data_IF_368884062194
#
_entry.id   IF_368884062194
#
_cell.length_a   1.000
_cell.length_b   1.000
_cell.length_c   1.000
_cell.angle_alpha   90.00
_cell.angle_beta   90.00
_cell.angle_gamma   90.00
#
_symmetry.space_group_name_H-M   'P 1'
#
loop_
_entity.id
_entity.type
_entity.pdbx_description
1 polymer ?
#
# COMPACT_ATOMS: atom_id res chain seq x y z
N UNK A 1 27.83 1.04 -6.29
CA UNK A 1 28.33 2.11 -7.10
C UNK A 1 27.78 1.53 -8.48
N UNK A 2 26.83 2.02 -9.03
CA UNK A 2 26.18 1.55 -10.33
C UNK A 2 26.40 2.59 -11.49
N UNK A 3 26.33 2.33 -12.36
CA UNK A 3 26.23 2.90 -13.69
C UNK A 3 25.02 2.82 -14.68
N UNK A 4 24.29 3.57 -15.36
CA UNK A 4 23.23 3.62 -16.00
C UNK A 4 23.66 2.96 -17.24
N UNK A 5 22.70 2.45 -18.49
CA UNK A 5 23.51 1.99 -19.71
C UNK A 5 24.55 2.85 -20.38
N UNK A 6 24.21 4.08 -20.00
CA UNK A 6 25.39 5.39 -20.59
C UNK A 6 26.72 5.75 -19.95
N UNK A 7 26.56 4.89 -18.97
CA UNK A 7 28.18 4.84 -17.89
C UNK A 7 28.05 5.80 -16.77
N UNK A 8 26.57 6.52 -16.85
CA UNK A 8 26.86 7.66 -15.86
C UNK A 8 26.90 7.33 -14.21
N UNK A 9 27.51 8.11 -13.28
CA UNK A 9 27.13 7.98 -12.07
C UNK A 9 25.96 7.90 -11.73
N UNK A 10 24.78 7.67 -11.39
CA UNK A 10 23.36 8.06 -10.67
C UNK A 10 23.54 8.09 -9.03
N UNK A 11 23.74 9.14 -8.62
CA UNK A 11 23.76 8.82 -6.81
C UNK A 11 22.54 9.99 -6.81
N UNK A 12 21.49 9.07 -6.77
CA UNK A 12 19.91 9.62 -6.34
C UNK A 12 19.58 8.37 -5.52
N UNK A 13 18.64 8.71 -4.68
CA UNK A 13 17.77 7.56 -3.99
C UNK A 13 16.49 6.94 -4.76
N UNK A 14 16.49 7.21 -5.92
CA UNK A 14 15.46 6.77 -6.64
C UNK A 14 16.13 5.65 -7.44
N UNK A 15 17.82 5.64 -7.69
CA UNK A 15 18.14 4.35 -7.99
C UNK A 15 18.65 3.71 -7.45
N UNK A 16 18.51 3.61 -5.83
CA UNK A 16 18.30 2.61 -4.73
C UNK A 16 16.95 1.80 -4.70
N UNK A 17 15.37 2.71 -5.14
CA UNK A 17 14.10 1.58 -5.29
C UNK A 17 14.37 0.91 -6.37
N UNK A 18 15.33 1.71 -7.29
CA UNK A 18 14.86 0.41 -8.63
C UNK A 18 15.03 -0.91 -8.96
N UNK A 19 17.00 -0.52 -8.39
CA UNK A 19 17.93 -2.05 -7.94
C UNK A 19 17.02 -3.17 -7.26
N UNK A 20 16.21 -2.53 -6.17
CA UNK A 20 15.50 -3.47 -5.50
C UNK A 20 14.20 -3.67 -6.12
N UNK A 21 13.96 -3.32 -7.31
CA UNK A 21 12.55 -3.95 -8.00
C UNK A 21 12.83 -5.13 -9.06
N UNK A 22 14.28 -5.26 -9.09
CA UNK A 22 14.63 -6.59 -10.38
C UNK A 22 15.04 -7.72 -9.45
N UNK A 23 14.61 -7.48 -7.98
CA UNK A 23 14.94 -9.21 -7.48
C UNK A 23 13.77 -9.79 -6.48
N UNK A 24 12.52 -9.00 -6.81
CA UNK A 24 11.22 -9.43 -5.80
C UNK A 24 10.00 -10.70 -6.60
N UNK A 25 10.74 -11.50 -7.31
CA UNK A 25 9.80 -12.58 -7.64
C UNK A 25 8.84 -13.06 -5.90
N UNK A 26 9.67 -12.78 -4.77
CA UNK A 26 9.15 -13.60 -3.61
C UNK A 26 9.33 -12.85 -2.56
N UNK A 27 8.59 -12.56 -1.40
CA UNK A 27 8.79 -12.07 -0.21
C UNK A 27 8.47 -12.71 1.16
N UNK A 28 9.90 -12.89 1.89
CA UNK A 28 9.27 -13.49 3.07
C UNK A 28 8.67 -13.32 4.06
N UNK A 29 7.08 -13.23 4.73
CA UNK A 29 6.46 -12.72 5.65
C UNK A 29 6.92 -13.22 7.44
N UNK A 30 6.12 -12.57 7.82
CA UNK A 30 6.71 -12.56 9.12
C UNK A 30 5.95 -13.45 9.90
N UNK A 31 5.09 -14.31 9.33
CA UNK A 31 4.52 -15.63 9.68
C UNK A 31 3.59 -15.95 8.85
N UNK A 32 3.05 -17.21 8.77
CA UNK A 32 1.47 -17.61 7.50
C UNK A 32 0.28 -16.95 8.48
N UNK A 33 -0.75 -18.08 8.94
CA UNK A 33 -2.03 -17.98 9.35
C UNK A 33 -1.79 -17.24 10.77
N UNK A 34 -0.97 -18.41 11.32
CA UNK A 34 -0.60 -18.24 12.84
C UNK A 34 0.93 -17.56 12.98
N UNK A 35 1.25 -17.18 14.54
CA UNK A 35 2.53 -16.94 14.89
C UNK A 35 3.47 -18.18 14.39
N UNK A 36 3.05 -19.14 14.42
CA UNK A 36 3.83 -20.47 14.73
C UNK A 36 4.26 -21.04 12.96
N UNK A 37 3.99 -20.59 12.25
CA UNK A 37 3.77 -21.28 10.66
C UNK A 37 5.06 -20.37 10.27
N UNK A 38 5.68 -20.79 10.40
CA UNK A 38 7.67 -20.23 9.88
C UNK A 38 7.89 -21.15 9.13
N UNK A 39 8.73 -21.52 8.10
CA UNK A 39 8.73 -19.95 7.42
C UNK A 39 7.53 -20.12 6.33
N UNK A 40 7.18 -17.95 6.02
CA UNK A 40 6.35 -18.06 5.51
C UNK A 40 6.72 -17.28 4.37
N UNK A 41 6.18 -17.31 3.02
CA UNK A 41 6.37 -16.28 1.63
C UNK A 41 4.96 -16.24 0.95
N UNK A 42 5.49 -15.35 0.51
CA UNK A 42 4.16 -14.79 -0.90
C UNK A 42 4.89 -15.06 -2.17
N UNK A 43 5.08 -15.84 -3.00
CA UNK A 43 5.34 -15.04 -4.99
C UNK A 43 4.25 -15.87 -5.69
N UNK A 44 4.80 -15.17 -6.91
CA UNK A 44 4.01 -15.45 -8.24
C UNK A 44 4.06 -17.12 -8.54
N UNK A 45 2.99 -18.23 -8.73
CA UNK A 45 3.06 -19.30 -9.01
C UNK A 45 3.74 -19.67 -10.11
N UNK A 46 3.68 -18.90 -11.21
CA UNK A 46 4.24 -18.43 -12.60
C UNK A 46 5.98 -18.35 -12.57
N UNK A 47 6.28 -17.63 -11.13
CA UNK A 47 7.46 -16.95 -11.27
C UNK A 47 7.52 -16.03 -11.22
N UNK A 48 6.86 -15.15 -12.27
CA UNK A 48 6.81 -13.85 -12.48
C UNK A 48 6.40 -12.92 -11.33
N UNK A 49 7.30 -11.61 -11.71
CA UNK A 49 7.66 -10.94 -10.17
C UNK A 49 5.92 -10.44 -9.76
N UNK A 50 6.17 -10.02 -8.24
CA UNK A 50 4.84 -9.68 -7.87
C UNK A 50 4.64 -8.64 -8.35
N UNK A 51 3.25 -8.13 -8.10
CA UNK A 51 2.49 -7.36 -8.43
C UNK A 51 2.53 -6.04 -7.41
N UNK A 52 3.08 -5.89 -6.56
CA UNK A 52 3.12 -5.22 -5.24
C UNK A 52 4.59 -5.05 -5.02
N UNK A 53 5.07 -3.52 -4.10
CA UNK A 53 6.09 -3.96 -3.37
C UNK A 53 5.70 -3.16 -2.03
N UNK A 54 6.54 -3.80 -1.09
CA UNK A 54 6.30 -3.23 0.50
C UNK A 54 7.09 -2.40 0.41
N UNK A 55 7.09 -1.32 0.68
CA UNK A 55 7.85 0.41 0.65
C UNK A 55 8.72 0.58 2.23
N UNK A 56 7.82 -0.86 3.79
CA UNK A 56 8.46 -0.42 4.66
C UNK A 56 7.51 -1.28 5.66
N UNK A 57 8.23 -2.07 5.90
CA UNK A 57 8.22 -3.14 7.34
C UNK A 57 8.06 -4.25 6.63
N UNK A 58 7.59 -5.24 7.71
CA UNK A 58 7.81 -6.53 7.27
C UNK A 58 6.19 -7.34 7.32
N UNK A 59 5.60 -7.55 6.38
CA UNK A 59 3.83 -7.55 6.65
C UNK A 59 3.90 -9.33 7.23
N UNK A 60 2.77 -9.67 7.66
CA UNK A 60 1.95 -10.92 7.64
C UNK A 60 1.20 -11.02 6.63
N UNK A 61 0.22 -12.46 6.71
CA UNK A 61 -0.41 -12.64 5.61
C UNK A 61 -1.47 -12.21 5.77
N UNK A 62 -2.15 -12.19 7.09
CA UNK A 62 -3.30 -11.32 7.45
C UNK A 62 -3.31 -9.76 6.96
N UNK A 63 -2.37 -9.11 6.82
CA UNK A 63 -1.71 -7.67 6.39
C UNK A 63 -1.91 -7.50 4.93
N UNK A 64 -1.46 -8.87 4.17
CA UNK A 64 -2.04 -8.76 2.51
C UNK A 64 -3.19 -9.21 2.33
N UNK A 65 -3.82 -9.89 2.85
CA UNK A 65 -4.74 -10.08 2.70
C UNK A 65 -5.84 -8.91 2.84
N UNK A 66 -5.73 -8.57 3.64
CA UNK A 66 -6.54 -7.12 4.18
C UNK A 66 -6.12 -5.54 2.64
N UNK A 67 -4.67 -5.87 2.83
CA UNK A 67 -4.44 -5.20 1.69
C UNK A 67 -5.10 -5.08 0.17
N UNK A 68 -5.21 -6.54 -0.32
CA UNK A 68 -5.48 -7.24 -1.62
C UNK A 68 -7.12 -6.68 -1.63
N UNK A 69 -7.88 -6.92 -0.12
CA UNK A 69 -9.07 -6.65 -0.20
C UNK A 69 -9.65 -5.23 0.03
N UNK A 70 -8.66 -4.33 0.54
CA UNK A 70 -9.28 -2.98 0.50
C UNK A 70 -8.85 -2.58 -0.95
N UNK A 71 -7.66 -2.99 -1.76
CA UNK A 71 -7.21 -2.76 -2.91
C UNK A 71 -8.54 -2.84 -3.71
N UNK A 72 -9.14 -4.20 -3.90
CA UNK A 72 -10.82 -4.36 -5.02
C UNK A 72 -11.77 -3.18 -4.57
N UNK A 73 -11.94 -2.85 -3.46
CA UNK A 73 -12.96 -1.69 -2.87
C UNK A 73 -12.87 -0.66 -3.09
N UNK A 74 -11.22 -0.12 -2.68
CA UNK A 74 -11.20 1.53 -3.50
C UNK A 74 -11.23 1.45 -4.76
N UNK A 75 -10.51 0.43 -5.64
CA UNK A 75 -10.75 0.26 -6.97
C UNK A 75 -12.31 0.68 -7.59
N UNK A 76 -13.55 -0.39 -6.86
CA UNK A 76 -14.42 -0.44 -7.67
C UNK A 76 -15.29 1.29 -6.88
N UNK A 77 -15.45 1.54 -5.86
CA UNK A 77 -15.75 2.81 -5.49
C UNK A 77 -15.03 3.99 -6.24
N UNK A 78 -14.00 4.24 -6.55
CA UNK A 78 -13.64 5.05 -7.80
C UNK A 78 -13.65 5.09 -8.91
N UNK A 79 -13.65 4.29 -9.57
CA UNK A 79 -14.65 3.58 -10.65
C UNK A 79 -16.12 4.58 -10.44
N UNK A 80 -17.03 3.73 -9.59
CA UNK A 80 -18.28 3.82 -9.95
C UNK A 80 -18.52 5.85 -9.44
N UNK A 81 -17.75 6.65 -8.56
CA UNK A 81 -17.65 7.72 -8.27
C UNK A 81 -16.99 9.09 -9.00
N UNK A 82 -16.06 8.70 -9.24
CA UNK A 82 -14.47 9.70 -10.34
C UNK A 82 -13.68 10.32 -8.63
N UNK A 83 -14.31 9.66 -7.95
CA UNK A 83 -13.44 10.24 -6.20
C UNK A 83 -12.05 9.26 -6.02
N UNK A 84 -11.15 10.57 -5.40
CA UNK A 84 -10.61 9.19 -4.70
C UNK A 84 -11.06 8.40 -3.81
N UNK A 85 -10.83 7.36 -3.58
CA UNK A 85 -11.23 6.13 -2.28
C UNK A 85 -10.27 5.33 -1.53
N UNK A 86 -10.29 5.71 0.13
CA UNK A 86 -9.66 5.33 0.96
C UNK A 86 -10.67 3.99 1.71
N UNK A 87 -10.31 2.87 2.03
CA UNK A 87 -10.66 1.87 3.15
C UNK A 87 -10.00 1.41 4.38
N UNK A 88 -10.59 1.01 5.32
CA UNK A 88 -9.84 0.57 6.73
C UNK A 88 -10.82 -1.27 6.63
N UNK A 89 -9.40 -1.81 6.48
CA UNK A 89 -9.98 -3.42 6.63
C UNK A 89 -8.77 -3.76 8.08
N UNK A 90 -9.91 -4.92 8.60
CA UNK A 90 -9.44 -5.62 9.93
C UNK A 90 -9.51 -7.24 9.71
N UNK A 91 -8.98 -8.21 9.80
CA UNK A 91 -9.10 -9.45 9.46
C UNK A 91 -10.32 -10.02 8.06
N UNK A 92 -9.34 -9.20 7.22
CA UNK A 92 -10.15 -9.14 5.87
C UNK A 92 -11.42 -8.54 5.43
N UNK A 93 -12.26 -7.94 6.47
CA UNK A 93 -13.41 -7.31 6.68
C UNK A 93 -13.16 -6.14 6.11
N UNK A 94 -14.14 -5.34 5.83
CA UNK A 94 -14.19 -3.84 5.53
C UNK A 94 -14.66 -3.02 7.14
N UNK A 95 -13.49 -2.06 7.56
CA UNK A 95 -14.44 -1.37 9.17
C UNK A 95 -14.79 0.35 8.85
N UNK A 96 -14.45 0.52 7.34
CA UNK A 96 -14.62 1.39 7.01
C UNK A 96 -14.30 2.00 5.58
N UNK A 97 -15.35 2.91 4.61
CA UNK A 97 -14.72 3.42 3.39
C UNK A 97 -15.21 4.91 3.69
N UNK A 98 -14.56 5.62 2.60
CA UNK A 98 -15.16 7.10 2.43
C UNK A 98 -14.25 7.50 1.10
N UNK A 99 -14.92 8.29 0.73
CA UNK A 99 -14.50 9.22 -0.94
C UNK A 99 -14.02 10.57 -0.34
N UNK A 100 -12.79 11.22 -1.16
CA UNK A 100 -12.65 12.61 -1.15
C UNK A 100 -13.56 13.51 -1.26
N UNK A 101 -14.37 13.99 -0.75
CA UNK A 101 -15.28 15.08 -0.82
C UNK A 101 -14.78 16.34 0.33
N UNK A 102 -15.16 17.24 -0.11
CA UNK A 102 -14.87 18.67 1.12
C UNK A 102 -15.16 18.55 2.60
N UNK A 103 -14.55 18.27 3.52
CA UNK A 103 -14.86 18.35 5.22
C UNK A 103 -15.77 19.93 5.33
N UNK A 104 -16.76 19.35 5.61
CA UNK A 104 -18.04 20.68 6.79
C UNK A 104 -17.14 21.11 7.56
N UNK A 105 -16.92 22.15 7.99
CA UNK A 105 -16.70 22.31 9.78
C UNK A 105 -17.45 22.16 10.89
N UNK A 106 -18.40 21.53 10.52
CA UNK A 106 -19.03 20.44 11.78
C UNK A 106 -17.84 19.29 11.63
N UNK A 107 -17.79 18.41 10.24
CA UNK A 107 -16.88 17.52 10.39
C UNK A 107 -15.44 17.48 10.68
N UNK A 108 -14.64 18.78 10.59
CA UNK A 108 -13.39 19.19 11.24
C UNK A 108 -13.35 19.59 12.20
N UNK A 109 -14.46 19.65 12.85
CA UNK A 109 -14.18 20.09 14.61
C UNK A 109 -14.00 18.38 15.08
N UNK A 110 -15.40 17.66 14.44
CA UNK A 110 -15.46 16.19 15.16
C UNK A 110 -14.19 15.45 14.99
N UNK A 111 -13.88 15.29 13.68
CA UNK A 111 -12.19 14.61 13.79
C UNK A 111 -11.03 15.69 14.15
N UNK A 112 -11.17 16.78 14.73
CA UNK A 112 -10.07 17.68 15.25
C UNK A 112 -8.94 17.83 14.13
N UNK A 113 -9.11 18.13 13.16
CA UNK A 113 -9.03 18.78 12.06
C UNK A 113 -8.79 20.36 11.95
N UNK A 114 -7.59 21.00 12.40
CA UNK A 114 -7.30 22.21 12.56
C UNK A 114 -7.30 23.16 11.05
N UNK A 115 -7.30 24.11 10.61
CA UNK A 115 -7.51 24.60 9.26
C UNK A 115 -6.36 24.97 9.14
N UNK A 116 -5.33 25.22 9.59
CA UNK A 116 -4.04 25.03 8.69
C UNK A 116 -3.59 23.61 8.22
N UNK A 117 -4.10 22.67 8.62
CA UNK A 117 -3.67 21.22 7.98
C UNK A 117 -4.18 21.26 6.43
N UNK A 118 -3.58 20.96 5.77
CA UNK A 118 -3.58 20.67 4.23
C UNK A 118 -4.03 19.43 4.19
N UNK A 119 -5.27 18.84 3.91
CA UNK A 119 -5.79 17.36 3.74
C UNK A 119 -5.38 16.52 2.18
N UNK A 120 -4.54 15.49 1.98
CA UNK A 120 -4.25 15.27 1.14
C UNK A 120 -5.48 14.53 0.84
N UNK A 121 -6.09 14.07 -0.57
CA UNK A 121 -6.97 13.36 -0.68
C UNK A 121 -7.48 12.16 -0.55
N UNK A 122 -6.33 11.13 -0.04
CA UNK A 122 -6.86 10.10 0.97
C UNK A 122 -7.56 10.24 2.25
N UNK A 123 -6.54 11.46 2.91
CA UNK A 123 -7.00 11.76 4.10
C UNK A 123 -8.29 12.67 4.75
N UNK A 124 -8.77 13.63 3.41
CA UNK A 124 -9.65 13.98 3.11
C UNK A 124 -11.52 13.10 3.10
#
# INVERSE_FOLDING_TARGET
MIADRLGRKVRSSVGFFYERRLLMNEIQLKYGCNPNQKPARVFMKDGSDLPFEVLNGKPGYINLLDAFNSWQLVKEVKEATGHVAAASFKHVSPAGAAIDVPLTDTMKKVYFVDDDIELTPMAT
#
